data_IF_098359061504
#
_entry.id   IF_098359061504
#
_cell.length_a   1.000
_cell.length_b   1.000
_cell.length_c   1.000
_cell.angle_alpha   90.00
_cell.angle_beta   90.00
_cell.angle_gamma   90.00
#
_symmetry.space_group_name_H-M   'P 1'
#
loop_
_entity.id
_entity.type
_entity.pdbx_description
1 polymer ?
#
# COMPACT_ATOMS: atom_id res chain seq x y z
N UNK A 1 -37.43 -23.27 -69.53
CA UNK A 1 -38.29 -24.00 -68.91
C UNK A 1 -37.73 -24.95 -68.59
N UNK A 2 -36.25 -25.68 -68.20
CA UNK A 2 -36.10 -26.10 -66.44
C UNK A 2 -35.74 -27.24 -67.03
N UNK A 3 -33.95 -27.62 -66.95
CA UNK A 3 -33.73 -29.06 -66.51
C UNK A 3 -33.87 -29.34 -65.12
N UNK A 4 -33.63 -30.65 -65.00
CA UNK A 4 -32.83 -31.32 -63.64
C UNK A 4 -31.96 -31.76 -63.65
N UNK A 5 -30.76 -30.86 -63.18
CA UNK A 5 -29.68 -31.72 -63.10
C UNK A 5 -29.61 -32.53 -61.89
N UNK A 6 -29.95 -33.64 -61.48
CA UNK A 6 -29.68 -34.46 -60.23
C UNK A 6 -28.64 -35.49 -60.65
N UNK A 7 -27.65 -35.31 -60.68
CA UNK A 7 -26.66 -36.75 -60.88
C UNK A 7 -25.38 -36.17 -60.57
N UNK A 8 -24.19 -36.12 -59.42
CA UNK A 8 -23.12 -35.54 -59.10
C UNK A 8 -23.24 -34.58 -57.73
N UNK A 9 -23.55 -34.42 -56.76
CA UNK A 9 -23.18 -33.87 -55.68
C UNK A 9 -23.45 -34.97 -54.38
N UNK A 10 -22.97 -35.88 -54.39
CA UNK A 10 -22.54 -36.41 -53.34
C UNK A 10 -21.15 -36.79 -53.11
N UNK A 11 -20.41 -36.63 -51.85
CA UNK A 11 -18.66 -37.42 -52.03
C UNK A 11 -18.58 -35.45 -51.91
N UNK A 12 -18.07 -35.13 -50.89
CA UNK A 12 -17.00 -34.52 -50.91
C UNK A 12 -17.17 -33.14 -49.83
N UNK A 13 -17.97 -33.55 -48.59
CA UNK A 13 -17.70 -32.43 -47.76
C UNK A 13 -17.88 -33.01 -46.10
N UNK A 14 -17.61 -34.35 -45.90
CA UNK A 14 -17.16 -35.18 -44.72
C UNK A 14 -15.70 -34.96 -44.49
N UNK A 15 -15.14 -35.03 -45.13
CA UNK A 15 -13.13 -34.77 -45.39
C UNK A 15 -12.71 -33.48 -44.59
N UNK A 16 -13.15 -32.27 -45.60
CA UNK A 16 -12.61 -31.07 -44.93
C UNK A 16 -12.74 -30.26 -44.01
N UNK A 17 -13.67 -30.64 -43.07
CA UNK A 17 -14.34 -30.31 -41.93
C UNK A 17 -12.85 -31.52 -40.86
N UNK A 18 -12.68 -32.45 -40.84
CA UNK A 18 -11.89 -32.99 -40.11
C UNK A 18 -10.40 -33.03 -40.24
N UNK A 19 -9.76 -32.06 -41.41
CA UNK A 19 -8.69 -31.72 -41.40
C UNK A 19 -8.53 -30.34 -40.48
N UNK A 20 -9.81 -29.28 -40.47
CA UNK A 20 -9.11 -28.20 -39.75
C UNK A 20 -9.25 -27.72 -38.44
N UNK A 21 -9.95 -29.65 -37.95
CA UNK A 21 -9.87 -29.48 -35.99
C UNK A 21 -9.60 -30.32 -36.18
N UNK A 22 -8.22 -30.99 -36.93
CA UNK A 22 -7.10 -31.65 -36.12
C UNK A 22 -6.26 -30.56 -35.82
N UNK A 23 -5.89 -30.29 -36.87
CA UNK A 23 -4.84 -28.76 -36.52
C UNK A 23 -5.06 -27.72 -35.97
N UNK A 24 -6.33 -27.33 -35.59
CA UNK A 24 -6.73 -26.56 -34.45
C UNK A 24 -6.18 -27.38 -32.79
N UNK A 25 -6.95 -28.28 -33.17
CA UNK A 25 -6.03 -29.03 -31.62
C UNK A 25 -5.00 -29.31 -31.36
N UNK A 26 -4.38 -29.51 -32.19
CA UNK A 26 -2.61 -29.66 -32.04
C UNK A 26 -1.79 -28.43 -31.85
N UNK A 27 -2.96 -27.25 -32.41
CA UNK A 27 -2.14 -25.96 -31.79
C UNK A 27 -3.10 -25.46 -30.39
N UNK A 28 -3.68 -25.45 -30.12
CA UNK A 28 -4.23 -25.65 -29.12
C UNK A 28 -3.53 -26.39 -28.12
N UNK A 29 -3.07 -27.55 -28.24
CA UNK A 29 -2.67 -28.69 -26.99
C UNK A 29 -0.93 -28.15 -26.67
N UNK A 30 -0.68 -27.45 -28.31
CA UNK A 30 0.72 -27.31 -27.90
C UNK A 30 0.48 -25.46 -27.18
N UNK A 31 -0.20 -24.82 -27.06
CA UNK A 31 -0.37 -23.74 -26.44
C UNK A 31 -0.45 -23.98 -24.71
N UNK A 32 -1.52 -24.56 -24.29
CA UNK A 32 -1.66 -25.27 -23.38
C UNK A 32 -0.80 -25.53 -22.36
N UNK A 33 0.77 -26.52 -23.52
CA UNK A 33 1.66 -26.86 -21.92
C UNK A 33 2.81 -25.84 -22.33
N UNK A 34 3.10 -24.99 -23.19
CA UNK A 34 3.85 -23.70 -23.09
C UNK A 34 2.99 -22.68 -22.19
N UNK A 35 1.68 -22.51 -21.85
CA UNK A 35 0.94 -21.61 -20.43
C UNK A 35 1.50 -22.49 -19.14
N UNK A 36 1.29 -23.67 -19.05
CA UNK A 36 2.17 -24.43 -18.12
C UNK A 36 3.48 -24.82 -17.68
N UNK A 37 4.17 -24.65 -18.61
CA UNK A 37 5.48 -24.72 -18.04
C UNK A 37 5.67 -22.94 -17.69
N UNK A 38 5.52 -22.29 -18.85
CA UNK A 38 5.58 -20.48 -18.45
C UNK A 38 5.40 -20.53 -16.91
N UNK A 39 3.68 -20.87 -16.39
CA UNK A 39 3.42 -20.10 -15.40
C UNK A 39 4.02 -21.16 -14.08
N UNK A 40 4.84 -22.48 -13.99
CA UNK A 40 5.79 -23.40 -13.43
C UNK A 40 6.93 -22.86 -13.49
N UNK A 41 7.60 -21.96 -14.66
CA UNK A 41 8.57 -21.01 -14.50
C UNK A 41 8.97 -20.19 -13.44
N UNK A 42 7.73 -19.59 -14.02
CA UNK A 42 7.29 -17.94 -12.81
C UNK A 42 6.92 -18.30 -11.14
N UNK A 43 6.38 -19.70 -11.17
CA UNK A 43 6.52 -19.97 -9.76
C UNK A 43 7.35 -20.50 -9.22
N UNK A 44 8.92 -21.09 -10.12
CA UNK A 44 9.73 -21.28 -9.57
C UNK A 44 10.44 -19.98 -8.64
N UNK A 45 10.79 -19.13 -9.88
CA UNK A 45 11.44 -17.74 -10.05
C UNK A 45 11.17 -16.79 -8.29
N UNK A 46 9.37 -17.08 -8.55
CA UNK A 46 9.03 -16.29 -7.47
C UNK A 46 9.30 -16.85 -5.69
N UNK A 47 9.32 -17.66 -5.87
CA UNK A 47 9.79 -19.27 -4.57
C UNK A 47 11.46 -18.60 -3.97
N UNK A 48 12.17 -18.43 -5.07
CA UNK A 48 13.08 -18.38 -5.46
C UNK A 48 13.51 -16.60 -4.57
N UNK A 49 12.83 -15.84 -4.77
CA UNK A 49 12.89 -14.42 -4.61
C UNK A 49 12.34 -14.52 -2.99
N UNK A 50 11.07 -15.74 -2.86
CA UNK A 50 10.50 -15.40 -1.29
C UNK A 50 11.52 -16.36 -0.30
N UNK A 51 12.23 -16.79 -0.86
CA UNK A 51 13.67 -17.74 -0.06
C UNK A 51 14.44 -16.35 0.27
N UNK A 52 14.77 -16.19 -0.87
CA UNK A 52 16.02 -14.54 -0.86
C UNK A 52 15.95 -13.62 0.38
N UNK A 53 14.67 -13.07 0.43
CA UNK A 53 13.91 -11.87 1.08
C UNK A 53 13.71 -12.70 2.62
N UNK A 54 13.02 -13.58 2.64
CA UNK A 54 12.40 -14.70 4.02
C UNK A 54 12.91 -14.21 5.35
N UNK A 55 14.42 -13.57 5.46
CA UNK A 55 15.17 -13.71 7.10
C UNK A 55 15.11 -11.84 7.01
N UNK A 56 15.04 -11.46 6.10
CA UNK A 56 14.85 -9.83 6.21
C UNK A 56 13.57 -9.33 6.33
N UNK A 57 12.22 -9.76 5.63
CA UNK A 57 11.14 -9.04 5.41
C UNK A 57 10.28 -10.58 4.83
N UNK A 58 9.62 -11.13 6.33
CA UNK A 58 8.33 -11.85 6.02
C UNK A 58 7.14 -11.90 4.91
N UNK A 59 7.16 -9.95 5.45
CA UNK A 59 6.02 -9.66 4.41
C UNK A 59 6.00 -9.71 2.94
N UNK A 60 7.26 -8.93 2.64
CA UNK A 60 7.70 -9.50 0.80
C UNK A 60 7.73 -10.65 0.73
N UNK A 61 8.19 -11.50 1.55
CA UNK A 61 8.59 -12.77 1.14
C UNK A 61 7.11 -13.90 1.37
N UNK A 62 5.97 -13.44 2.02
CA UNK A 62 4.36 -13.62 1.83
C UNK A 62 3.72 -13.80 1.16
N UNK A 63 4.15 -12.25 0.59
CA UNK A 63 3.49 -12.11 -0.54
C UNK A 63 4.31 -13.06 -1.38
N UNK A 64 5.31 -13.04 -2.62
CA UNK A 64 5.73 -13.96 -3.05
C UNK A 64 5.64 -15.47 -3.37
N UNK A 65 5.30 -15.60 -1.69
CA UNK A 65 4.85 -17.24 -1.66
C UNK A 65 3.15 -17.47 -2.57
N UNK A 66 2.01 -16.01 -1.92
CA UNK A 66 1.23 -16.11 -2.76
C UNK A 66 1.22 -16.14 -4.22
N UNK A 67 2.00 -15.52 -4.58
CA UNK A 67 2.05 -15.13 -5.87
C UNK A 67 2.56 -16.78 -6.63
N UNK A 68 3.38 -17.21 -6.19
CA UNK A 68 4.20 -18.18 -6.34
C UNK A 68 2.92 -19.44 -6.62
N UNK A 69 1.89 -19.65 -5.69
CA UNK A 69 0.75 -20.82 -5.18
C UNK A 69 -0.21 -20.23 -6.36
N UNK A 70 -0.42 -18.66 -6.93
CA UNK A 70 -1.44 -18.64 -8.07
C UNK A 70 -0.40 -19.23 -9.24
N UNK A 71 0.78 -19.09 -9.60
CA UNK A 71 1.32 -19.56 -10.78
C UNK A 71 1.35 -21.16 -11.21
N UNK A 72 1.59 -21.92 -10.13
CA UNK A 72 1.54 -23.38 -10.03
C UNK A 72 -0.01 -23.97 -9.99
N UNK A 73 -0.83 -22.98 -9.47
CA UNK A 73 -2.38 -23.22 -9.70
C UNK A 73 -2.63 -23.34 -11.58
N UNK A 74 -1.68 -22.04 -11.63
CA UNK A 74 -2.41 -22.11 -13.40
C UNK A 74 -1.56 -23.16 -14.07
N UNK A 75 0.00 -23.86 -13.85
CA UNK A 75 0.75 -24.67 -14.57
C UNK A 75 0.00 -25.77 -14.24
N UNK A 76 -0.91 -26.47 -13.12
CA UNK A 76 -1.44 -27.38 -13.01
C UNK A 76 -2.81 -27.64 -13.75
N UNK A 77 -3.91 -26.12 -13.87
CA UNK A 77 -5.33 -25.96 -14.76
C UNK A 77 -4.60 -26.14 -16.16
N UNK A 78 -3.76 -25.59 -16.64
CA UNK A 78 -3.59 -25.35 -18.11
C UNK A 78 -2.68 -27.16 -18.53
N UNK A 79 -1.79 -27.58 -17.65
CA UNK A 79 -1.56 -29.28 -17.70
C UNK A 79 -2.56 -29.93 -18.21
N UNK A 80 -3.71 -29.94 -17.05
CA UNK A 80 -4.77 -30.88 -16.82
C UNK A 80 -5.66 -30.30 -17.99
N UNK A 81 -5.87 -29.35 -18.72
CA UNK A 81 -6.33 -29.38 -19.89
C UNK A 81 -5.76 -30.16 -21.13
N UNK A 82 -4.30 -29.30 -21.20
CA UNK A 82 -3.84 -30.33 -21.98
C UNK A 82 -3.65 -31.79 -21.64
N UNK A 83 -3.80 -32.71 -20.51
CA UNK A 83 -3.96 -34.20 -20.60
C UNK A 83 -5.40 -34.51 -20.73
N UNK A 84 -6.51 -33.70 -20.62
CA UNK A 84 -8.04 -33.60 -21.55
C UNK A 84 -7.95 -34.10 -23.21
N UNK A 85 -7.59 -32.94 -23.33
CA UNK A 85 -7.13 -32.77 -24.57
C UNK A 85 -6.52 -33.95 -25.52
N UNK A 86 -5.44 -34.81 -24.78
CA UNK A 86 -4.63 -35.17 -25.05
C UNK A 86 -5.08 -36.85 -24.44
N UNK A 87 -5.86 -37.41 -25.04
CA UNK A 87 -6.43 -38.25 -24.17
C UNK A 87 -5.49 -40.00 -24.48
N UNK A 88 -4.59 -39.90 -25.59
CA UNK A 88 -3.46 -41.01 -26.59
C UNK A 88 -2.43 -40.87 -25.44
N UNK A 89 -2.05 -39.66 -25.21
CA UNK A 89 -0.91 -39.27 -24.64
C UNK A 89 -0.40 -40.02 -23.31
N UNK A 90 1.00 -40.49 -23.21
CA UNK A 90 1.74 -41.61 -22.28
C UNK A 90 0.90 -40.73 -20.46
N UNK A 91 -0.02 -41.63 -19.68
CA UNK A 91 -0.75 -41.31 -18.88
C UNK A 91 0.12 -41.73 -17.69
N UNK A 92 0.97 -42.54 -17.51
CA UNK A 92 1.78 -42.43 -16.40
C UNK A 92 2.52 -41.23 -16.50
N UNK A 93 3.34 -40.54 -17.52
CA UNK A 93 4.47 -39.10 -17.44
C UNK A 93 3.03 -38.47 -17.58
N UNK A 94 1.73 -38.33 -17.57
CA UNK A 94 1.14 -37.25 -17.38
C UNK A 94 0.63 -36.70 -15.82
N UNK A 95 0.68 -38.04 -15.29
CA UNK A 95 0.27 -38.55 -14.19
C UNK A 95 1.15 -37.86 -13.03
N UNK A 96 2.53 -37.89 -13.62
CA UNK A 96 4.08 -37.88 -12.76
C UNK A 96 3.91 -36.23 -13.09
N UNK A 97 4.27 -35.87 -13.68
CA UNK A 97 4.06 -34.06 -13.83
C UNK A 97 3.27 -33.59 -13.01
N UNK A 98 1.78 -33.92 -12.67
CA UNK A 98 0.63 -33.39 -11.90
C UNK A 98 0.90 -33.28 -10.61
N UNK A 99 1.63 -34.84 -10.14
CA UNK A 99 2.38 -35.10 -8.36
C UNK A 99 3.45 -34.19 -8.83
N UNK A 100 3.90 -33.47 -9.22
CA UNK A 100 5.46 -33.40 -9.00
C UNK A 100 4.71 -31.54 -9.39
N UNK A 101 4.09 -30.95 -9.82
CA UNK A 101 3.32 -29.60 -9.86
C UNK A 101 2.55 -29.33 -8.30
N UNK A 102 1.40 -30.61 -8.12
CA UNK A 102 1.07 -30.79 -6.71
C UNK A 102 1.68 -30.67 -5.41
N UNK A 103 3.00 -31.53 -5.82
CA UNK A 103 4.10 -31.70 -4.20
C UNK A 103 4.26 -30.03 -4.09
N UNK A 104 4.69 -29.44 -5.16
CA UNK A 104 5.63 -28.29 -5.40
C UNK A 104 4.78 -27.26 -4.72
N UNK A 105 3.42 -27.10 -4.94
CA UNK A 105 2.41 -26.29 -4.46
C UNK A 105 2.10 -26.07 -3.17
N UNK A 106 1.95 -27.89 -2.98
CA UNK A 106 2.14 -27.96 -1.17
C UNK A 106 2.88 -27.48 -0.52
N UNK A 107 4.41 -27.77 -1.16
CA UNK A 107 5.87 -26.41 -0.32
C UNK A 107 5.50 -25.21 0.06
N UNK A 108 4.73 -24.77 -1.07
CA UNK A 108 4.38 -23.46 -0.86
C UNK A 108 3.46 -23.11 -0.02
N UNK A 109 2.30 -23.73 -0.04
CA UNK A 109 1.43 -23.64 0.94
C UNK A 109 2.08 -23.36 2.43
N UNK A 110 3.12 -24.37 2.47
CA UNK A 110 3.65 -25.13 3.93
C UNK A 110 4.38 -23.50 4.11
N UNK A 111 5.11 -23.19 3.42
CA UNK A 111 6.26 -22.33 3.51
C UNK A 111 5.20 -20.80 3.82
N UNK A 112 4.53 -20.42 2.88
CA UNK A 112 3.31 -19.41 3.15
C UNK A 112 3.16 -19.20 4.60
N UNK A 113 2.48 -20.54 4.98
CA UNK A 113 2.13 -20.55 6.14
C UNK A 113 2.82 -20.12 7.16
N UNK A 114 3.95 -20.63 7.29
CA UNK A 114 5.05 -20.19 8.37
C UNK A 114 5.00 -18.73 7.98
N UNK A 115 5.49 -18.39 7.06
CA UNK A 115 5.99 -16.88 6.51
C UNK A 115 5.20 -15.75 6.90
N UNK A 116 3.55 -15.86 6.29
CA UNK A 116 2.89 -15.09 6.52
C UNK A 116 2.14 -15.01 7.87
N UNK A 117 2.03 -16.21 8.76
CA UNK A 117 1.95 -16.16 10.19
C UNK A 117 3.21 -15.17 11.26
N UNK A 118 4.44 -15.17 10.41
CA UNK A 118 5.55 -14.28 11.13
C UNK A 118 5.16 -12.69 10.37
N UNK A 119 4.95 -12.74 9.35
CA UNK A 119 4.47 -11.36 8.72
C UNK A 119 3.32 -10.63 9.34
N UNK A 120 2.08 -11.43 9.63
CA UNK A 120 1.35 -10.79 10.76
C UNK A 120 1.97 -10.29 11.98
N UNK A 121 2.14 -11.27 12.57
CA UNK A 121 2.83 -10.48 13.91
C UNK A 121 3.81 -9.06 13.53
N UNK A 122 5.07 -9.60 12.35
CA UNK A 122 5.74 -8.32 12.27
C UNK A 122 4.86 -6.99 12.10
N UNK A 123 3.94 -6.92 11.18
CA UNK A 123 2.97 -6.00 11.34
C UNK A 123 2.19 -5.30 12.05
N UNK A 124 2.11 -6.43 12.86
CA UNK A 124 1.02 -6.30 14.34
C UNK A 124 1.99 -5.20 15.27
N UNK A 125 3.24 -5.70 15.63
CA UNK A 125 4.08 -5.19 16.31
C UNK A 125 4.83 -3.86 15.04
N UNK A 126 4.83 -3.49 13.60
CA UNK A 126 5.19 -2.09 13.52
C UNK A 126 3.94 -1.66 14.14
N UNK A 127 2.67 -1.96 13.46
CA UNK A 127 1.24 -0.93 14.01
C UNK A 127 1.76 -0.18 15.13
N UNK A 128 1.89 -1.63 16.12
CA UNK A 128 2.15 -1.20 17.91
C UNK A 128 3.44 -0.21 18.43
N UNK A 129 3.98 -0.35 17.62
CA UNK A 129 5.39 0.43 17.13
C UNK A 129 4.76 1.78 17.04
N UNK A 130 4.26 1.39 15.95
CA UNK A 130 3.67 3.13 15.46
C UNK A 130 2.81 3.79 15.96
N UNK A 131 1.57 3.25 16.80
CA UNK A 131 1.00 4.48 17.63
C UNK A 131 1.75 4.50 19.28
N UNK A 132 2.40 3.70 19.52
CA UNK A 132 3.65 4.15 20.35
C UNK A 132 4.21 6.02 19.90
N UNK A 133 4.60 5.65 18.92
CA UNK A 133 5.63 6.87 18.30
C UNK A 133 4.77 7.80 17.46
N UNK A 134 3.28 7.70 17.38
CA UNK A 134 2.22 8.43 17.13
C UNK A 134 1.87 8.83 18.99
N UNK A 135 1.49 8.56 20.06
CA UNK A 135 1.16 8.74 21.09
C UNK A 135 1.71 10.45 21.43
N UNK A 136 3.18 10.85 21.27
CA UNK A 136 3.84 12.06 21.71
C UNK A 136 2.81 13.09 20.24
N UNK A 137 3.01 13.02 19.43
CA UNK A 137 2.46 13.67 18.70
C UNK A 137 0.74 14.47 18.40
N UNK A 138 -0.03 13.04 19.40
CA UNK A 138 -1.38 13.17 19.67
C UNK A 138 -1.37 14.14 21.07
N UNK A 139 -0.39 13.84 21.81
CA UNK A 139 -0.57 14.92 23.03
C UNK A 139 0.09 16.48 22.77
N UNK A 140 1.20 16.82 21.79
CA UNK A 140 1.11 17.71 21.30
C UNK A 140 0.08 18.58 20.86
N UNK A 141 -0.73 18.28 19.65
CA UNK A 141 -1.53 18.50 19.05
C UNK A 141 -2.98 18.99 19.65
N UNK A 142 -3.07 18.01 21.32
CA UNK A 142 -3.81 18.06 22.23
C UNK A 142 -3.58 19.43 23.24
N UNK A 143 -2.27 19.53 23.21
CA UNK A 143 -1.97 20.75 24.19
C UNK A 143 -2.11 21.94 23.19
N UNK A 144 -1.94 21.77 22.12
CA UNK A 144 -1.72 23.22 21.26
C UNK A 144 -2.91 23.83 21.50
N UNK A 145 -4.24 22.24 21.19
CA UNK A 145 -5.33 22.81 21.07
C UNK A 145 -5.99 23.38 22.38
N UNK A 146 -5.48 22.80 23.55
CA UNK A 146 -5.87 23.44 24.76
C UNK A 146 -5.16 25.07 24.97
N UNK A 147 -3.97 25.03 24.76
CA UNK A 147 -3.07 26.60 24.70
C UNK A 147 -4.28 27.69 23.68
N UNK A 148 -4.50 27.38 22.71
CA UNK A 148 -5.27 28.28 21.46
C UNK A 148 -6.85 28.28 22.24
N UNK A 149 -7.21 27.56 22.76
CA UNK A 149 -8.50 27.54 23.66
C UNK A 149 -8.42 28.30 24.60
N UNK A 150 -7.42 28.90 25.47
CA UNK A 150 -6.77 29.25 26.47
C UNK A 150 -6.55 31.21 26.25
N UNK A 151 -6.17 30.90 24.72
CA UNK A 151 -5.91 32.28 24.20
C UNK A 151 -7.17 32.99 23.61
N UNK A 152 -8.31 32.25 23.12
CA UNK A 152 -9.49 32.58 22.57
C UNK A 152 -10.29 33.21 23.39
N UNK A 153 -10.25 32.85 24.74
CA UNK A 153 -11.11 32.78 26.29
C UNK A 153 -10.07 34.06 26.78
N UNK A 154 -9.18 34.41 26.53
CA UNK A 154 -8.06 35.10 27.16
C UNK A 154 -8.87 36.70 26.44
N UNK A 155 -8.57 35.86 24.80
CA UNK A 155 -8.78 37.36 23.72
C UNK A 155 -10.17 38.32 24.41
N UNK A 156 -11.14 37.58 24.45
CA UNK A 156 -12.44 37.40 24.63
C UNK A 156 -12.74 38.28 25.52
N UNK A 157 -12.02 38.18 26.88
CA UNK A 157 -12.20 38.28 28.03
C UNK A 157 -11.28 40.20 27.97
N UNK A 158 -10.28 40.37 27.09
CA UNK A 158 -9.75 41.34 26.80
C UNK A 158 -8.14 41.09 27.98
N UNK A 159 -7.79 40.41 28.07
CA UNK A 159 -6.41 40.13 28.76
C UNK A 159 -5.09 39.51 27.63
N UNK A 160 -4.78 40.73 27.52
CA UNK A 160 -4.02 40.87 26.14
C UNK A 160 -2.58 40.38 26.36
N UNK A 161 -2.10 39.88 27.35
CA UNK A 161 -1.09 39.75 27.97
C UNK A 161 -0.86 37.67 27.74
N UNK A 162 -2.09 37.72 28.75
CA UNK A 162 -2.69 35.93 28.80
C UNK A 162 -2.77 35.38 27.55
N UNK A 163 -3.71 36.05 26.15
CA UNK A 163 -4.17 36.09 25.06
C UNK A 163 -2.79 35.32 24.40
N UNK A 164 -1.90 36.13 24.42
CA UNK A 164 -0.36 36.54 23.50
C UNK A 164 0.13 35.02 23.64
N UNK A 165 0.34 35.03 24.91
CA UNK A 165 1.23 34.05 25.80
C UNK A 165 0.60 32.60 25.46
N UNK A 166 -0.70 32.61 25.88
CA UNK A 166 -1.25 31.01 25.56
C UNK A 166 -0.99 30.75 24.00
N UNK A 167 -1.55 31.99 22.89
CA UNK A 167 -0.91 31.39 21.33
C UNK A 167 0.29 30.86 21.52
N UNK A 168 1.31 32.11 22.13
CA UNK A 168 3.15 31.70 21.84
C UNK A 168 2.97 29.65 22.07
N UNK A 169 1.98 29.59 23.15
CA UNK A 169 2.21 28.13 23.71
C UNK A 169 2.26 27.14 22.91
N UNK A 170 0.40 27.68 22.29
CA UNK A 170 0.04 26.73 21.24
C UNK A 170 1.22 26.57 20.25
N UNK A 171 1.81 27.42 19.70
CA UNK A 171 2.77 27.46 18.30
C UNK A 171 4.11 26.63 18.97
N UNK A 172 4.28 26.66 19.96
CA UNK A 172 5.33 25.88 20.44
C UNK A 172 4.99 24.65 20.41
N UNK A 173 3.72 23.87 20.79
CA UNK A 173 3.14 22.99 20.84
C UNK A 173 3.30 22.31 19.29
N UNK A 174 2.71 22.58 18.06
CA UNK A 174 2.54 22.58 17.09
C UNK A 174 3.92 22.52 16.51
N UNK A 175 5.25 23.61 16.45
CA UNK A 175 6.15 23.28 16.41
C UNK A 175 7.06 21.78 16.88
N UNK A 176 6.50 21.54 18.02
CA UNK A 176 6.97 20.51 18.56
C UNK A 176 6.12 19.24 17.62
N UNK A 177 5.05 19.27 17.80
CA UNK A 177 4.25 18.20 17.09
C UNK A 177 4.90 17.98 15.83
N UNK A 178 5.60 18.85 14.54
CA UNK A 178 5.70 19.03 13.53
C UNK A 178 7.31 18.27 13.50
N UNK A 179 7.97 18.39 14.15
CA UNK A 179 9.81 17.58 14.79
C UNK A 179 9.37 16.32 14.83
N UNK A 180 8.16 15.71 15.42
CA UNK A 180 7.73 14.67 15.81
C UNK A 180 7.17 13.69 14.48
N UNK A 181 6.66 14.33 13.40
CA UNK A 181 6.73 13.82 12.24
C UNK A 181 7.55 14.26 11.70
N UNK A 182 8.40 14.47 11.46
CA UNK A 182 9.78 14.58 10.67
C UNK A 182 10.24 13.35 11.34
N UNK A 183 10.41 13.22 12.32
CA UNK A 183 11.67 11.82 13.13
C UNK A 183 10.93 10.74 13.00
N UNK A 184 9.37 11.01 12.99
CA UNK A 184 8.92 9.41 12.47
C UNK A 184 8.82 9.20 11.07
N UNK A 185 8.68 10.15 10.23
CA UNK A 185 8.75 9.78 8.79
C UNK A 185 10.05 8.99 8.45
N UNK A 186 11.41 9.57 8.78
CA UNK A 186 12.44 8.81 9.08
C UNK A 186 12.52 7.17 9.60
N UNK A 187 11.75 7.21 10.92
CA UNK A 187 11.84 6.21 11.52
C UNK A 187 11.21 4.77 10.84
N UNK A 188 10.08 5.40 9.79
CA UNK A 188 8.96 4.30 9.57
C UNK A 188 9.58 3.88 7.68
N UNK A 189 10.54 5.72 7.45
CA UNK A 189 10.99 5.43 5.78
C UNK A 189 11.58 3.96 5.77
N UNK A 190 12.19 3.27 7.06
CA UNK A 190 13.11 1.94 7.56
C UNK A 190 12.62 1.07 7.47
N UNK A 191 11.13 0.98 6.85
CA UNK A 191 10.01 -0.14 7.50
C UNK A 191 10.07 -0.75 5.98
N UNK A 192 10.75 -1.80 5.77
CA UNK A 192 10.33 -2.72 4.52
C UNK A 192 9.23 -3.66 4.37
N UNK A 193 8.27 -2.97 3.80
CA UNK A 193 6.62 -3.18 3.40
C UNK A 193 6.15 -2.44 2.85
N UNK A 194 4.73 -3.12 2.46
CA UNK A 194 3.75 -2.55 1.82
C UNK A 194 2.37 -2.18 2.61
N UNK A 195 2.34 -1.94 3.91
CA UNK A 195 1.85 -1.24 4.88
C UNK A 195 2.11 -0.46 5.16
N UNK A 196 2.11 0.93 4.94
CA UNK A 196 1.76 2.05 5.11
C UNK A 196 0.38 2.70 4.57
N UNK A 197 -0.51 2.70 5.58
CA UNK A 197 -1.40 3.48 5.27
C UNK A 197 -1.37 4.85 5.95
N UNK A 198 0.02 5.69 5.95
CA UNK A 198 0.12 6.45 6.97
C UNK A 198 -0.41 8.13 5.49
N UNK A 199 -0.92 8.39 5.54
CA UNK A 199 -0.49 9.76 4.95
C UNK A 199 0.22 10.83 5.45
N UNK A 200 1.26 10.45 5.71
CA UNK A 200 2.31 11.74 6.20
C UNK A 200 2.02 12.97 5.76
N UNK A 201 2.09 12.55 4.76
CA UNK A 201 2.02 14.49 3.55
C UNK A 201 0.04 15.20 3.90
N UNK A 202 -0.52 14.46 4.60
CA UNK A 202 -2.12 14.72 5.36
C UNK A 202 -1.66 15.15 6.40
N UNK A 203 -0.99 14.47 7.27
CA UNK A 203 -0.57 14.97 8.71
C UNK A 203 0.43 15.92 8.26
N UNK A 204 1.20 16.58 7.60
CA UNK A 204 2.28 17.44 7.81
C UNK A 204 1.08 18.62 7.28
N UNK A 205 0.46 18.29 6.42
CA UNK A 205 -0.46 19.38 5.81
C UNK A 205 -1.55 19.71 6.76
N UNK A 206 -1.84 19.46 7.50
CA UNK A 206 -2.83 19.50 9.23
C UNK A 206 -1.90 20.30 9.87
N UNK A 207 -0.78 20.23 9.93
CA UNK A 207 0.21 20.90 11.14
C UNK A 207 0.55 22.01 10.48
N UNK A 208 0.54 22.39 9.09
CA UNK A 208 1.11 23.48 8.51
C UNK A 208 -0.30 24.11 8.94
N UNK A 209 -1.64 23.70 7.97
CA UNK A 209 -2.68 24.74 8.34
C UNK A 209 -3.00 25.28 9.57
N UNK A 210 -2.87 24.46 10.77
CA UNK A 210 -2.95 24.88 12.03
C UNK A 210 -1.66 26.22 12.17
N UNK A 211 -0.69 26.09 12.15
CA UNK A 211 0.33 26.73 12.26
C UNK A 211 -0.30 28.13 11.08
N UNK A 212 -0.83 28.02 10.15
CA UNK A 212 -1.10 29.32 9.48
C UNK A 212 -2.51 30.21 10.11
N UNK A 213 -3.64 28.90 10.37
CA UNK A 213 -4.43 29.66 11.03
C UNK A 213 -4.08 30.31 12.51
N UNK A 214 -3.12 29.64 13.62
CA UNK A 214 -2.54 30.51 14.74
C UNK A 214 -2.01 31.49 14.45
N UNK A 215 -1.12 31.63 13.61
CA UNK A 215 -0.49 33.08 12.66
C UNK A 215 -1.16 34.33 12.40
N UNK A 216 -2.46 33.48 12.19
CA UNK A 216 -3.24 34.85 11.72
C UNK A 216 -3.99 35.12 13.45
N UNK A 217 -4.44 34.81 14.67
CA UNK A 217 -4.64 34.79 15.73
C UNK A 217 -3.65 35.77 16.59
N UNK A 218 -2.30 35.12 16.25
CA UNK A 218 -1.07 35.87 16.72
C UNK A 218 -1.34 37.21 16.44
N UNK A 219 -1.26 37.17 14.99
CA UNK A 219 -0.93 38.92 13.97
C UNK A 219 -2.57 40.00 14.84
N UNK A 220 -3.55 39.07 14.89
CA UNK A 220 -4.70 39.87 15.64
C UNK A 220 -4.52 40.21 16.98
N UNK A 221 -4.29 39.63 17.91
CA UNK A 221 -3.57 39.55 19.22
C UNK A 221 -2.72 40.96 19.20
N UNK A 222 -1.51 41.13 18.48
CA UNK A 222 -0.71 42.39 18.51
C UNK A 222 -1.13 43.54 17.83
N UNK A 223 -2.00 43.62 16.79
CA UNK A 223 -2.74 44.55 16.33
C UNK A 223 -4.02 44.96 16.89
N UNK A 224 -4.31 44.42 18.06
CA UNK A 224 -5.82 44.76 19.30
C UNK A 224 -4.80 45.82 19.75
N UNK A 225 -3.90 45.03 20.75
CA UNK A 225 -3.10 45.95 21.69
C UNK A 225 -2.09 46.14 21.90
N UNK A 226 -1.82 47.11 20.83
CA UNK A 226 -0.02 47.37 20.68
C UNK A 226 0.59 48.66 21.51
N UNK A 227 -0.89 48.94 22.05
CA UNK A 227 0.15 50.08 23.24
C UNK A 227 0.57 49.20 24.88
N UNK A 228 -0.44 47.92 24.99
CA UNK A 228 -0.57 47.41 26.41
C UNK A 228 1.06 46.55 25.98
N UNK A 229 1.51 45.92 24.83
CA UNK A 229 2.73 45.35 24.44
C UNK A 229 3.60 46.30 24.67
N UNK A 230 4.00 46.99 24.37
CA UNK A 230 4.71 48.27 24.51
C UNK A 230 5.28 48.35 25.72
N UNK A 231 4.03 48.68 26.35
CA UNK A 231 3.93 48.91 27.98
C UNK A 231 4.94 47.97 28.90
N UNK A 232 4.53 47.19 28.77
CA UNK A 232 4.88 45.49 29.43
C UNK A 232 5.90 44.87 28.93
N UNK A 233 6.54 45.76 28.09
CA UNK A 233 8.00 45.41 27.62
C UNK A 233 7.84 43.99 26.06
N UNK A 234 6.48 43.47 26.06
CA UNK A 234 6.54 42.47 25.11
C UNK A 234 6.32 42.64 23.59
N UNK A 235 6.52 44.21 23.27
CA UNK A 235 6.79 44.31 21.67
C UNK A 235 7.86 43.57 21.15
N UNK A 236 8.68 43.32 21.13
CA UNK A 236 9.35 42.29 20.47
C UNK A 236 8.66 41.39 20.30
N UNK A 237 7.83 40.21 20.96
CA UNK A 237 7.20 39.25 20.18
C UNK A 237 6.10 39.06 19.76
N UNK A 238 5.95 40.85 19.73
CA UNK A 238 4.89 40.85 18.37
C UNK A 238 5.57 41.33 17.18
N UNK A 239 6.84 41.80 17.18
CA UNK A 239 7.67 41.99 16.24
C UNK A 239 8.22 40.94 15.18
N UNK A 240 8.33 40.09 16.44
CA UNK A 240 8.48 38.72 15.69
C UNK A 240 7.46 37.91 14.97
N UNK A 241 6.35 37.78 15.90
CA UNK A 241 4.72 37.56 15.11
C UNK A 241 5.05 38.08 13.77
N UNK A 242 5.33 39.20 13.37
CA UNK A 242 4.80 40.37 12.30
C UNK A 242 5.89 39.87 10.98
N UNK A 243 7.04 39.39 11.71
CA UNK A 243 8.16 39.18 10.77
C UNK A 243 8.02 37.85 10.36
N UNK A 244 7.09 36.76 10.87
CA UNK A 244 6.80 35.77 10.71
C UNK A 244 5.50 35.47 9.89
N UNK A 245 4.66 36.13 10.02
CA UNK A 245 3.50 36.20 9.72
C UNK A 245 2.97 37.95 8.96
N UNK A 246 3.88 38.12 7.58
CA UNK A 246 3.72 39.44 7.50
C UNK A 246 2.06 39.72 7.22
N UNK A 247 1.51 38.73 6.36
CA UNK A 247 0.20 39.05 5.96
C UNK A 247 -1.24 38.39 6.71
N UNK A 248 -0.80 38.23 7.89
CA UNK A 248 -2.10 37.59 8.51
C UNK A 248 -3.58 37.65 8.05
#
# INVERSE_FOLDING_TARGET
MNIPTKTLLTICTTSFCLFATATASVAQDKSLIIQSTNANTEAKYLMGRAEEVEASDAAMACGYYIDALKSWDTALTKFREFAASNPKGDKARQATIIADLTARRADAEDRRARVCGAADKDNAAREAKYQDLMAPFHAELAQAASDEAIGDQSFARNEAQNALNAYINSLNALMRAGKILTDLNQEVTGWNGTAQKVNFMDLTQRTVDLLAALGKKLVTTCNTWPQVYAAAGDQKKCDAVFATWPNG
#
